data_IF_646681424773
#
_entry.id   IF_646681424773
#
_cell.length_a   1.000
_cell.length_b   1.000
_cell.length_c   1.000
_cell.angle_alpha   90.00
_cell.angle_beta   90.00
_cell.angle_gamma   90.00
#
_symmetry.space_group_name_H-M   'P 1'
#
loop_
_entity.id
_entity.type
_entity.pdbx_description
1 polymer ?
#
# COMPACT_ATOMS: atom_id res chain seq x y z
N UNK A 1 87.74 -38.65 -66.52
CA UNK A 1 86.65 -38.00 -66.71
C UNK A 1 84.95 -38.71 -66.61
N UNK A 2 84.60 -40.09 -66.51
CA UNK A 2 83.47 -40.46 -66.23
C UNK A 2 83.28 -40.21 -64.29
N UNK A 3 84.10 -40.19 -63.77
CA UNK A 3 83.79 -40.38 -62.37
C UNK A 3 83.76 -39.15 -61.89
N UNK A 4 84.52 -37.88 -62.29
CA UNK A 4 83.94 -36.73 -61.96
C UNK A 4 82.64 -36.32 -62.77
N UNK A 5 81.83 -36.81 -64.10
CA UNK A 5 80.72 -36.78 -64.14
C UNK A 5 79.90 -37.29 -62.95
N UNK A 6 80.06 -38.92 -62.54
CA UNK A 6 79.34 -39.46 -62.07
C UNK A 6 79.10 -38.10 -60.34
N UNK A 7 80.45 -37.86 -60.11
CA UNK A 7 79.97 -36.82 -58.77
C UNK A 7 79.12 -35.67 -58.72
N UNK A 8 79.22 -35.11 -59.97
CA UNK A 8 78.96 -34.09 -60.36
C UNK A 8 76.53 -34.77 -60.22
N UNK A 9 76.33 -35.69 -60.87
CA UNK A 9 74.71 -35.91 -60.83
C UNK A 9 74.42 -36.52 -59.41
N UNK A 10 75.53 -37.30 -58.70
CA UNK A 10 75.21 -37.48 -57.05
C UNK A 10 74.94 -35.98 -56.52
N UNK A 11 76.09 -35.55 -56.23
CA UNK A 11 75.73 -33.80 -55.86
C UNK A 11 74.44 -33.18 -55.98
N UNK A 12 74.25 -32.95 -57.49
CA UNK A 12 73.20 -32.83 -58.10
C UNK A 12 71.77 -33.08 -57.72
N UNK A 13 72.02 -34.36 -57.59
CA UNK A 13 70.68 -35.33 -57.01
C UNK A 13 70.49 -35.22 -55.55
N UNK A 14 71.71 -34.74 -54.41
CA UNK A 14 71.28 -34.78 -53.24
C UNK A 14 70.72 -33.36 -52.76
N UNK A 15 71.54 -32.16 -53.35
CA UNK A 15 70.92 -30.80 -53.78
C UNK A 15 69.36 -30.73 -53.90
N UNK A 16 68.93 -31.56 -55.28
CA UNK A 16 67.29 -31.13 -54.91
C UNK A 16 66.52 -32.12 -54.57
N UNK A 17 67.28 -33.07 -53.88
CA UNK A 17 66.53 -33.83 -52.21
C UNK A 17 66.56 -33.05 -51.27
N UNK A 18 67.45 -32.28 -50.83
CA UNK A 18 67.31 -31.57 -49.83
C UNK A 18 66.52 -30.21 -49.65
N UNK A 19 66.63 -29.73 -51.45
CA UNK A 19 65.90 -28.65 -51.96
C UNK A 19 63.92 -29.14 -51.39
N UNK A 20 64.07 -30.21 -51.73
CA UNK A 20 62.43 -31.02 -51.94
C UNK A 20 62.09 -30.95 -50.30
N UNK A 21 63.21 -31.76 -49.56
CA UNK A 21 62.72 -31.61 -48.11
C UNK A 21 62.64 -30.34 -47.29
N UNK A 22 63.36 -29.54 -47.39
CA UNK A 22 62.82 -28.03 -47.53
C UNK A 22 61.66 -27.76 -47.93
N UNK A 23 61.44 -27.94 -48.87
CA UNK A 23 59.92 -27.43 -49.63
C UNK A 23 58.41 -28.23 -48.64
N UNK A 24 58.56 -29.22 -48.55
CA UNK A 24 57.94 -30.17 -47.74
C UNK A 24 58.05 -29.41 -46.03
N UNK A 25 58.82 -29.28 -45.52
CA UNK A 25 59.06 -28.84 -44.19
C UNK A 25 58.31 -27.65 -44.20
N UNK A 26 58.56 -26.62 -45.26
CA UNK A 26 57.87 -25.29 -45.18
C UNK A 26 56.54 -25.48 -45.31
N UNK A 27 55.82 -25.88 -46.27
CA UNK A 27 54.73 -26.59 -46.68
C UNK A 27 53.80 -27.28 -45.16
N UNK A 28 54.55 -28.37 -44.39
CA UNK A 28 53.94 -28.62 -43.75
C UNK A 28 54.11 -27.89 -42.20
N UNK A 29 54.69 -26.70 -41.72
CA UNK A 29 54.77 -25.56 -41.29
C UNK A 29 53.35 -24.64 -41.04
N UNK A 30 53.01 -24.83 -42.75
CA UNK A 30 52.31 -23.53 -43.10
C UNK A 30 50.79 -24.45 -42.74
N UNK A 31 50.76 -25.46 -43.13
CA UNK A 31 49.54 -26.25 -42.73
C UNK A 31 49.51 -26.13 -41.07
N UNK A 32 50.21 -26.60 -40.25
CA UNK A 32 50.07 -26.60 -38.73
C UNK A 32 49.61 -25.11 -38.48
N UNK A 33 50.37 -24.11 -39.35
CA UNK A 33 49.86 -22.75 -38.65
C UNK A 33 47.94 -22.81 -39.14
N UNK A 34 47.76 -22.79 -40.18
CA UNK A 34 46.34 -22.90 -40.62
C UNK A 34 45.43 -23.66 -39.60
N UNK A 35 45.89 -24.82 -39.41
CA UNK A 35 45.45 -25.74 -38.63
C UNK A 35 44.91 -25.16 -37.41
N UNK A 36 46.11 -24.41 -36.40
CA UNK A 36 46.06 -23.62 -35.08
C UNK A 36 44.89 -22.60 -35.09
N UNK A 37 45.20 -21.66 -36.47
CA UNK A 37 43.58 -20.93 -36.74
C UNK A 37 42.53 -21.14 -36.78
N UNK A 38 42.31 -22.15 -37.17
CA UNK A 38 41.13 -23.05 -37.67
C UNK A 38 40.56 -23.40 -35.94
N UNK A 39 41.49 -23.79 -36.18
CA UNK A 39 41.39 -24.52 -33.99
C UNK A 39 40.81 -23.13 -33.14
N UNK A 40 41.42 -22.04 -33.10
CA UNK A 40 41.06 -20.99 -32.53
C UNK A 40 39.83 -20.21 -33.07
N UNK A 41 39.67 -20.30 -34.02
CA UNK A 41 38.38 -20.22 -34.33
C UNK A 41 37.24 -20.56 -34.25
N UNK A 42 37.60 -21.66 -34.02
CA UNK A 42 35.93 -22.49 -33.72
C UNK A 42 36.24 -22.32 -32.42
N UNK A 43 37.31 -22.52 -31.52
CA UNK A 43 37.21 -22.41 -30.26
C UNK A 43 36.33 -20.90 -29.60
N UNK A 44 36.70 -19.80 -30.24
CA UNK A 44 35.97 -18.72 -30.24
C UNK A 44 33.99 -18.96 -31.01
N UNK A 45 34.36 -19.48 -31.50
CA UNK A 45 32.56 -19.26 -32.13
C UNK A 45 31.92 -19.99 -31.16
N UNK A 46 32.52 -21.37 -30.88
CA UNK A 46 32.08 -22.06 -29.60
C UNK A 46 31.76 -21.20 -28.08
N UNK A 47 32.76 -20.79 -27.81
CA UNK A 47 32.80 -19.77 -26.93
C UNK A 47 31.51 -18.79 -26.76
N UNK A 48 32.01 -17.83 -27.72
CA UNK A 48 30.45 -16.64 -28.38
C UNK A 48 29.23 -17.40 -28.09
N UNK A 49 28.84 -18.29 -28.90
CA UNK A 49 27.15 -19.16 -28.93
C UNK A 49 27.06 -19.49 -27.67
N UNK A 50 28.01 -20.45 -26.49
CA UNK A 50 27.68 -20.55 -25.34
C UNK A 50 27.23 -19.04 -24.72
N UNK A 51 28.43 -17.84 -24.52
CA UNK A 51 27.71 -16.75 -23.33
C UNK A 51 26.45 -16.25 -24.01
N UNK A 52 26.27 -16.18 -25.93
CA UNK A 52 24.80 -15.82 -26.15
C UNK A 52 23.57 -16.94 -25.48
N UNK A 53 23.95 -18.25 -25.67
CA UNK A 53 23.13 -19.34 -24.68
C UNK A 53 22.65 -18.77 -23.36
N UNK A 54 23.55 -18.73 -23.04
CA UNK A 54 23.57 -18.18 -21.70
C UNK A 54 22.37 -17.19 -20.99
N UNK A 55 23.24 -16.01 -21.88
CA UNK A 55 22.28 -14.76 -21.83
C UNK A 55 20.69 -15.09 -22.47
N UNK A 56 20.79 -15.61 -23.66
CA UNK A 56 19.41 -15.88 -24.10
C UNK A 56 18.75 -16.90 -22.76
N UNK A 57 19.30 -17.94 -22.12
CA UNK A 57 18.26 -18.35 -20.69
C UNK A 57 18.46 -17.32 -19.56
N UNK A 58 19.19 -16.09 -19.30
CA UNK A 58 18.35 -15.32 -18.74
C UNK A 58 17.36 -14.46 -19.50
N UNK A 59 17.20 -14.15 -20.42
CA UNK A 59 15.96 -12.96 -21.08
C UNK A 59 14.69 -13.65 -20.62
N UNK A 60 15.03 -14.93 -21.11
CA UNK A 60 13.94 -16.08 -20.98
C UNK A 60 13.58 -15.99 -19.47
N UNK A 61 13.97 -16.43 -18.64
CA UNK A 61 14.19 -15.99 -16.98
C UNK A 61 13.05 -14.87 -16.76
N UNK A 62 13.47 -14.27 -17.23
CA UNK A 62 13.23 -12.61 -16.88
C UNK A 62 11.74 -12.78 -17.75
N UNK A 63 11.45 -12.70 -19.05
CA UNK A 63 10.61 -13.22 -19.67
C UNK A 63 9.45 -13.89 -19.27
N UNK A 64 9.59 -14.77 -18.13
CA UNK A 64 8.59 -16.14 -17.81
C UNK A 64 7.37 -15.19 -17.22
N UNK A 65 7.77 -14.25 -16.39
CA UNK A 65 6.47 -13.00 -16.11
C UNK A 65 5.61 -12.27 -16.56
N UNK A 66 5.95 -12.23 -18.16
CA UNK A 66 5.26 -11.09 -19.03
C UNK A 66 3.98 -11.24 -18.88
N UNK A 67 3.39 -12.00 -18.69
CA UNK A 67 1.52 -12.31 -18.33
C UNK A 67 1.20 -11.94 -17.20
N UNK A 68 2.18 -11.87 -15.63
CA UNK A 68 1.50 -11.65 -14.87
C UNK A 68 2.00 -9.86 -14.85
N UNK A 69 2.92 -9.43 -15.15
CA UNK A 69 3.21 -7.69 -15.54
C UNK A 69 2.23 -7.56 -16.31
N UNK A 70 2.06 -7.95 -17.48
CA UNK A 70 0.59 -7.06 -18.47
C UNK A 70 -0.67 -7.14 -17.67
N UNK A 71 -0.93 -8.44 -17.00
CA UNK A 71 -1.86 -8.34 -16.14
C UNK A 71 -2.26 -7.40 -14.81
N UNK A 72 -0.99 -6.75 -14.73
CA UNK A 72 -1.22 -5.82 -13.49
C UNK A 72 -0.86 -4.86 -14.20
N UNK A 73 -0.44 -4.46 -14.98
CA UNK A 73 -0.89 -3.47 -15.89
C UNK A 73 -1.83 -2.67 -16.38
N UNK A 74 -2.61 -3.58 -17.32
CA UNK A 74 -4.61 -3.41 -16.93
C UNK A 74 -4.71 -3.06 -15.73
N UNK A 75 -5.00 -3.86 -14.82
CA UNK A 75 -5.59 -3.76 -14.03
C UNK A 75 -5.01 -2.90 -12.27
N UNK A 76 -4.08 -2.16 -12.87
CA UNK A 76 -3.79 -1.11 -11.75
C UNK A 76 -4.14 0.08 -11.81
N UNK A 77 -4.60 0.73 -13.04
CA UNK A 77 -5.43 1.95 -12.61
C UNK A 77 -7.00 1.49 -12.16
N UNK A 78 -7.62 0.45 -12.63
CA UNK A 78 -8.71 0.02 -12.14
C UNK A 78 -9.14 -0.11 -10.58
N UNK A 79 -7.67 -0.79 -9.63
CA UNK A 79 -7.43 -0.91 -8.65
C UNK A 79 -7.07 0.34 -7.42
N UNK A 80 -6.03 1.31 -8.15
CA UNK A 80 -6.25 2.79 -8.17
C UNK A 80 -7.12 3.23 -7.23
N UNK A 81 -8.12 3.10 -8.81
CA UNK A 81 -9.77 3.89 -8.53
C UNK A 81 -10.34 3.57 -7.67
N UNK A 82 -9.99 1.93 -7.23
CA UNK A 82 -11.34 1.40 -6.01
C UNK A 82 -10.87 1.87 -4.59
N UNK A 83 -8.81 1.97 -4.57
CA UNK A 83 -8.67 2.67 -3.51
C UNK A 83 -9.00 3.92 -2.98
N UNK A 84 -9.23 4.64 -3.71
CA UNK A 84 -9.41 6.03 -3.95
C UNK A 84 -10.61 6.40 -3.44
N UNK A 85 -11.84 5.34 -3.95
CA UNK A 85 -12.93 5.28 -3.47
C UNK A 85 -13.03 4.84 -2.27
N UNK A 86 -12.43 4.14 -1.65
CA UNK A 86 -12.35 3.40 -0.41
C UNK A 86 -11.58 4.49 0.49
N UNK A 87 -10.98 4.95 0.05
CA UNK A 87 -9.74 6.29 1.24
C UNK A 87 -11.17 7.34 1.46
N UNK A 88 -11.96 7.74 0.35
CA UNK A 88 -12.73 8.78 0.38
C UNK A 88 -13.95 7.97 1.60
N UNK A 89 -14.43 6.85 1.46
CA UNK A 89 -15.53 6.27 2.05
C UNK A 89 -14.90 6.36 3.74
N UNK A 90 -13.44 6.09 4.30
CA UNK A 90 -12.65 6.23 5.92
C UNK A 90 -12.68 7.58 5.99
N UNK A 91 -12.86 8.55 4.90
CA UNK A 91 -12.56 9.81 5.24
C UNK A 91 -14.10 10.91 5.91
N UNK A 92 -15.16 10.06 4.98
CA UNK A 92 -16.52 10.20 5.43
C UNK A 92 -16.78 9.53 6.60
N UNK A 93 -16.71 8.47 7.16
CA UNK A 93 -16.85 7.74 8.22
C UNK A 93 -15.92 8.06 9.41
N UNK A 94 -14.85 8.92 9.09
CA UNK A 94 -13.99 9.45 10.46
C UNK A 94 -14.34 10.91 10.76
N UNK A 95 -15.18 11.79 9.94
CA UNK A 95 -16.24 12.51 10.06
C UNK A 95 -17.01 12.34 10.97
N UNK A 96 -17.82 11.18 10.76
CA UNK A 96 -18.93 11.25 11.46
C UNK A 96 -18.58 10.43 12.95
N UNK A 97 -17.17 9.76 13.28
CA UNK A 97 -16.98 9.65 14.39
C UNK A 97 -16.36 10.89 15.22
N UNK A 98 -16.22 11.84 14.26
CA UNK A 98 -15.86 13.06 15.00
C UNK A 98 -17.32 13.77 15.58
N UNK A 99 -17.92 13.93 14.84
CA UNK A 99 -19.42 14.49 14.84
C UNK A 99 -19.68 13.83 16.24
N UNK A 100 -19.95 12.20 16.28
CA UNK A 100 -20.21 11.54 17.43
C UNK A 100 -19.44 12.21 18.93
N UNK A 101 -17.86 12.08 18.55
CA UNK A 101 -17.60 12.92 19.48
C UNK A 101 -17.63 14.03 20.40
N UNK A 102 -18.09 14.96 19.22
CA UNK A 102 -18.59 16.20 19.62
C UNK A 102 -20.34 16.38 20.26
N UNK A 103 -21.18 15.56 19.69
CA UNK A 103 -22.18 14.99 20.26
C UNK A 103 -22.22 14.40 21.73
N UNK A 104 -21.27 13.80 21.83
CA UNK A 104 -21.61 12.78 23.19
C UNK A 104 -20.76 13.93 24.51
N UNK A 105 -19.49 14.94 24.03
CA UNK A 105 -18.93 16.42 24.80
C UNK A 105 -20.27 17.18 24.94
N UNK A 106 -21.23 17.54 23.92
CA UNK A 106 -22.44 18.56 24.11
C UNK A 106 -23.51 17.78 24.89
N UNK A 107 -23.38 16.69 25.06
CA UNK A 107 -24.80 15.76 26.02
C UNK A 107 -24.05 16.04 27.27
N UNK A 108 -23.01 15.67 27.93
CA UNK A 108 -22.37 15.61 28.78
C UNK A 108 -22.41 17.20 29.11
N UNK A 109 -22.16 18.01 28.74
CA UNK A 109 -22.42 19.80 29.06
C UNK A 109 -23.96 19.84 29.20
N UNK A 110 -24.68 19.29 28.38
CA UNK A 110 -26.14 19.94 28.99
C UNK A 110 -26.53 18.93 30.26
N UNK A 111 -26.12 17.54 30.44
CA UNK A 111 -26.48 17.06 31.74
C UNK A 111 -25.85 17.91 32.65
N UNK A 112 -24.59 18.24 32.60
CA UNK A 112 -24.05 19.13 33.96
C UNK A 112 -24.80 20.20 33.96
N UNK A 113 -25.20 21.00 33.26
CA UNK A 113 -26.42 22.38 33.02
C UNK A 113 -27.69 21.86 33.79
N UNK A 114 -28.19 20.80 33.37
CA UNK A 114 -29.37 20.05 34.13
C UNK A 114 -29.36 20.26 35.40
N UNK A 115 -28.41 19.47 35.94
CA UNK A 115 -28.09 19.33 37.13
C UNK A 115 -28.01 20.49 38.19
N UNK A 116 -27.45 21.22 37.41
CA UNK A 116 -27.55 23.06 37.90
C UNK A 116 -28.44 23.44 38.10
N UNK A 117 -29.25 23.74 37.03
CA UNK A 117 -30.51 24.20 37.46
C UNK A 117 -31.39 23.16 38.27
N UNK A 118 -31.41 22.14 38.41
CA UNK A 118 -32.02 21.05 39.84
C UNK A 118 -31.41 21.77 40.91
N UNK A 119 -30.72 21.44 41.31
CA UNK A 119 -30.09 22.20 42.18
C UNK A 119 -30.37 23.70 42.88
N UNK A 120 -30.61 24.87 41.80
CA UNK A 120 -30.85 25.80 42.25
C UNK A 120 -32.46 25.97 42.19
N UNK A 121 -33.55 25.02 41.43
CA UNK A 121 -34.53 24.53 41.72
C UNK A 121 -35.14 24.26 43.22
N UNK A 122 -34.12 23.37 43.73
CA UNK A 122 -34.62 22.89 45.31
C UNK A 122 -34.20 23.78 46.08
N UNK A 123 -33.24 24.84 45.76
CA UNK A 123 -32.80 25.94 46.58
C UNK A 123 -34.02 27.03 46.96
N UNK A 124 -33.99 27.26 45.34
CA UNK A 124 -35.19 27.86 45.29
C UNK A 124 -36.79 27.65 45.32
N UNK A 125 -36.95 26.69 45.63
CA UNK A 125 -38.11 25.48 46.05
C UNK A 125 -38.49 25.54 47.78
N UNK A 126 -37.32 25.37 48.75
CA UNK A 126 -37.14 25.59 50.13
C UNK A 126 -36.98 26.80 50.50
N UNK A 127 -36.53 27.90 49.36
CA UNK A 127 -36.85 28.97 50.51
C UNK A 127 -38.01 29.83 49.65
N UNK A 128 -38.54 29.02 49.05
CA UNK A 128 -40.43 29.66 48.66
C UNK A 128 -41.23 29.23 50.06
N UNK A 129 -40.81 27.89 49.99
CA UNK A 129 -41.77 27.31 51.24
C UNK A 129 -41.08 28.09 52.84
N UNK A 130 -39.70 28.34 52.73
CA UNK A 130 -39.36 29.05 54.30
C UNK A 130 -40.54 30.21 53.84
N UNK A 131 -40.18 31.48 52.97
CA UNK A 131 -41.09 32.32 52.87
C UNK A 131 -42.64 32.69 53.27
N UNK A 132 -43.59 31.19 52.58
CA UNK A 132 -44.49 31.07 52.23
C UNK A 132 -45.07 30.56 54.32
N UNK A 133 -44.04 29.95 54.65
CA UNK A 133 -44.47 29.12 56.37
C UNK A 133 -44.26 30.68 57.23
N UNK A 134 -43.25 31.52 56.99
CA UNK A 134 -43.33 32.44 57.41
C UNK A 134 -44.29 34.13 57.69
N UNK A 135 -44.53 33.67 56.21
CA UNK A 135 -46.36 34.45 55.71
C UNK A 135 -47.22 33.84 56.49
N UNK A 136 -47.30 32.47 56.57
CA UNK A 136 -48.43 32.09 57.04
C UNK A 136 -48.63 31.71 58.65
N UNK A 137 -47.91 32.28 59.09
CA UNK A 137 -47.84 32.86 60.35
C UNK A 137 -48.46 34.05 60.58
N UNK A 138 -48.75 35.07 59.59
CA UNK A 138 -50.11 36.34 60.16
C UNK A 138 -51.28 35.99 59.80
N UNK A 139 -51.86 34.61 60.00
CA UNK A 139 -53.05 33.88 59.99
C UNK A 139 -53.18 33.43 61.38
N UNK A 140 -52.25 33.26 61.89
CA UNK A 140 -52.45 32.39 63.60
C UNK A 140 -51.84 33.58 65.13
N UNK A 141 -51.62 34.77 64.62
CA UNK A 141 -52.06 35.85 65.87
C UNK A 141 -53.26 36.22 65.82
N UNK A 142 -53.38 36.72 67.11
CA UNK A 142 -54.60 37.15 67.59
C UNK A 142 -55.03 38.22 67.04
N UNK A 143 -55.04 38.72 66.58
CA UNK A 143 -54.95 40.11 65.97
C UNK A 143 -55.61 39.79 64.14
N UNK A 144 -55.63 38.67 63.56
CA UNK A 144 -55.61 38.65 62.36
C UNK A 144 -57.03 39.31 61.89
N UNK A 145 -57.18 39.57 61.02
CA UNK A 145 -57.90 40.18 60.24
C UNK A 145 -58.71 40.97 60.84
N UNK A 146 -57.93 42.33 61.52
CA UNK A 146 -58.22 43.54 62.05
C UNK A 146 -56.87 44.56 61.88
N UNK A 147 -57.72 46.15 61.49
CA UNK A 147 -56.86 46.94 61.23
C UNK A 147 -55.35 47.31 61.83
N UNK A 148 -55.11 46.78 62.92
CA UNK A 148 -53.80 46.55 63.84
C UNK A 148 -52.74 45.38 63.00
N UNK A 149 -53.24 44.50 62.62
CA UNK A 149 -52.22 43.55 61.80
C UNK A 149 -51.48 44.38 60.53
N UNK A 150 -51.50 45.38 60.10
CA UNK A 150 -50.60 46.60 59.11
C UNK A 150 -49.59 47.41 60.13
N UNK A 151 -50.07 47.16 60.96
CA UNK A 151 -49.00 48.25 61.76
C UNK A 151 -48.16 47.68 63.06
N UNK A 152 -48.41 46.26 63.29
CA UNK A 152 -47.72 45.64 64.14
C UNK A 152 -46.62 44.80 63.58
N UNK A 153 -45.19 45.74 64.57
CA UNK A 153 -43.70 45.56 64.40
C UNK A 153 -43.40 43.84 64.07
N UNK A 154 -44.39 42.64 65.42
CA UNK A 154 -43.99 41.78 65.12
C UNK A 154 -44.32 41.15 63.99
N UNK A 155 -44.78 41.36 62.75
CA UNK A 155 -45.33 40.85 61.89
C UNK A 155 -44.62 41.51 60.95
N UNK A 156 -43.55 42.45 61.08
CA UNK A 156 -42.84 42.78 60.10
C UNK A 156 -42.39 41.90 58.78
N UNK A 157 -41.45 40.79 59.88
CA UNK A 157 -40.94 40.20 58.66
C UNK A 157 -41.74 38.89 58.04
N UNK A 158 -42.74 38.51 58.38
CA UNK A 158 -44.20 38.10 57.12
C UNK A 158 -44.62 38.75 56.38
N UNK A 159 -44.63 40.31 56.71
CA UNK A 159 -44.82 41.16 55.82
C UNK A 159 -43.66 41.04 54.67
N UNK A 160 -42.47 41.57 54.63
CA UNK A 160 -41.45 41.57 54.18
C UNK A 160 -41.18 40.14 53.69
N UNK A 161 -41.37 39.08 53.88
CA UNK A 161 -41.60 37.75 53.19
C UNK A 161 -42.93 37.41 52.55
N UNK A 162 -43.82 38.37 52.32
CA UNK A 162 -45.46 38.37 51.61
C UNK A 162 -44.48 38.98 50.49
N UNK A 163 -44.10 39.94 50.63
CA UNK A 163 -43.32 40.85 49.69
C UNK A 163 -42.15 40.22 48.40
N UNK A 164 -41.85 39.34 48.94
CA UNK A 164 -40.70 38.18 48.70
C UNK A 164 -41.77 36.92 47.24
N UNK A 165 -42.36 36.73 47.85
CA UNK A 165 -43.24 35.19 47.32
C UNK A 165 -42.87 35.45 45.95
N UNK A 166 -43.54 36.84 45.04
CA UNK A 166 -43.82 36.60 44.31
C UNK A 166 -42.21 36.49 43.14
N UNK A 167 -41.20 36.88 44.08
CA UNK A 167 -39.95 36.75 43.15
C UNK A 167 -39.45 35.43 43.06
N UNK A 168 -39.69 34.88 44.38
CA UNK A 168 -39.46 33.43 44.34
C UNK A 168 -40.01 32.31 43.51
N UNK A 169 -41.57 32.58 43.44
CA UNK A 169 -42.23 32.06 42.57
C UNK A 169 -41.93 32.38 40.80
N UNK A 170 -41.54 33.22 40.67
CA UNK A 170 -40.87 33.79 39.26
C UNK A 170 -39.65 32.71 39.07
N UNK A 171 -38.81 32.94 40.12
CA UNK A 171 -37.45 32.05 40.30
C UNK A 171 -37.83 30.73 39.74
N UNK A 172 -38.65 30.39 40.38
CA UNK A 172 -39.06 28.54 40.22
C UNK A 172 -39.46 28.57 38.43
N UNK A 173 -40.81 29.53 38.15
CA UNK A 173 -40.94 29.32 36.45
C UNK A 173 -40.02 29.38 35.77
N UNK A 174 -39.17 30.65 35.92
CA UNK A 174 -37.83 30.49 35.29
C UNK A 174 -36.86 29.36 35.00
N UNK A 175 -36.35 28.91 35.94
CA UNK A 175 -35.67 27.58 36.05
C UNK A 175 -36.42 26.26 35.80
N UNK A 176 -37.75 26.44 35.84
CA UNK A 176 -38.68 25.01 35.31
C UNK A 176 -38.73 25.55 33.76
N UNK A 177 -38.50 26.41 33.22
CA UNK A 177 -39.00 26.95 31.85
C UNK A 177 -37.18 26.68 31.01
N UNK A 178 -36.02 26.92 32.38
CA UNK A 178 -34.77 26.69 31.38
C UNK A 178 -34.76 25.06 31.81
N UNK A 179 -34.99 24.24 32.37
CA UNK A 179 -34.88 22.82 32.76
C UNK A 179 -35.91 22.35 31.54
N UNK A 180 -36.98 22.33 31.34
CA UNK A 180 -37.72 22.32 29.80
C UNK A 180 -36.86 22.56 28.85
N UNK A 181 -36.33 23.46 28.27
CA UNK A 181 -35.08 23.50 27.33
C UNK A 181 -34.41 23.18 27.79
N UNK A 182 -33.52 22.79 28.43
CA UNK A 182 -32.51 21.96 27.99
C UNK A 182 -32.88 20.36 28.37
N UNK A 183 -33.88 20.09 28.57
CA UNK A 183 -34.33 18.83 28.20
C UNK A 183 -34.27 18.20 27.40
N UNK A 184 -35.29 19.54 26.43
CA UNK A 184 -35.47 19.39 25.05
C UNK A 184 -33.90 18.70 24.03
N UNK A 185 -32.94 19.86 24.23
CA UNK A 185 -32.17 19.72 24.42
C UNK A 185 -31.10 18.66 24.46
N UNK A 186 -30.86 17.91 25.34
CA UNK A 186 -30.58 16.72 26.00
C UNK A 186 -31.45 15.86 24.58
N UNK A 187 -32.42 15.46 24.81
CA UNK A 187 -33.68 14.42 24.05
C UNK A 187 -32.62 14.68 22.40
N UNK A 188 -32.57 15.95 21.79
CA UNK A 188 -32.22 15.94 20.41
C UNK A 188 -30.73 15.78 20.39
N UNK A 189 -30.01 15.91 21.10
CA UNK A 189 -28.80 15.18 21.23
C UNK A 189 -28.50 13.81 21.31
N UNK A 190 -29.42 13.17 21.94
CA UNK A 190 -29.87 11.39 21.93
C UNK A 190 -29.93 11.21 20.52
N UNK A 191 -30.78 11.68 20.18
CA UNK A 191 -31.32 11.42 18.53
C UNK A 191 -30.39 11.03 17.79
N UNK A 192 -29.36 12.48 18.27
CA UNK A 192 -27.92 12.32 17.23
C UNK A 192 -27.05 11.31 17.56
N UNK A 193 -27.17 11.45 18.85
CA UNK A 193 -26.19 10.38 19.47
C UNK A 193 -26.23 8.71 18.75
N UNK A 194 -27.97 8.60 18.58
CA UNK A 194 -27.67 7.20 18.34
C UNK A 194 -27.89 6.96 16.98
N UNK A 195 -28.14 7.96 16.05
CA UNK A 195 -28.38 8.05 14.82
C UNK A 195 -26.56 7.60 14.20
N UNK A 196 -25.41 8.10 15.22
CA UNK A 196 -24.10 7.90 14.70
C UNK A 196 -23.56 7.03 15.70
N UNK A 197 -24.22 6.25 16.12
CA UNK A 197 -23.83 5.31 17.65
C UNK A 197 -23.35 4.07 16.21
N UNK A 198 -23.02 3.71 15.04
CA UNK A 198 -22.96 2.50 14.33
C UNK A 198 -21.86 3.57 13.73
N UNK A 199 -21.57 4.23 13.76
CA UNK A 199 -19.95 5.40 13.16
C UNK A 199 -18.74 4.50 13.56
N UNK A 200 -18.52 3.90 14.60
CA UNK A 200 -17.03 3.38 14.79
C UNK A 200 -16.66 2.10 14.12
N UNK A 201 -18.05 1.34 14.22
CA UNK A 201 -17.57 0.09 13.57
C UNK A 201 -18.01 0.14 11.94
N UNK A 202 -18.54 1.23 11.60
CA UNK A 202 -18.85 1.99 10.49
C UNK A 202 -17.06 1.94 9.72
N UNK A 203 -16.51 2.67 10.63
CA UNK A 203 -15.03 3.13 10.20
C UNK A 203 -13.83 1.95 10.31
N UNK A 204 -14.10 1.13 11.29
CA UNK A 204 -13.22 0.09 11.40
C UNK A 204 -13.57 -0.97 10.03
N UNK A 205 -14.59 -0.98 9.32
CA UNK A 205 -14.99 -2.17 8.71
C UNK A 205 -14.33 -0.97 7.18
N UNK A 206 -14.66 0.23 7.03
CA UNK A 206 -14.10 0.88 6.29
C UNK A 206 -12.67 0.77 5.87
N UNK A 207 -11.77 0.92 7.23
CA UNK A 207 -10.25 1.08 7.08
C UNK A 207 -9.62 -0.23 6.45
N UNK A 208 -10.39 -1.13 7.26
CA UNK A 208 -9.94 -2.98 7.27
C UNK A 208 -10.13 -3.09 5.69
N UNK A 209 -11.38 -2.52 4.78
CA UNK A 209 -11.86 -2.77 3.15
C UNK A 209 -10.86 -1.62 2.67
N UNK A 210 -10.29 -0.33 3.04
CA UNK A 210 -9.26 0.37 2.42
C UNK A 210 -8.29 -0.09 2.34
N UNK A 211 -7.63 -0.82 3.52
CA UNK A 211 -6.18 -1.76 3.57
C UNK A 211 -5.82 -2.64 2.62
N UNK A 212 -7.13 -3.52 2.42
CA UNK A 212 -7.22 -4.58 1.53
C UNK A 212 -6.90 -3.98 -0.01
N UNK A 213 -7.44 -3.17 -0.36
CA UNK A 213 -7.56 -2.00 -1.57
C UNK A 213 -5.97 -1.64 -1.37
N UNK A 214 -5.39 -1.05 -0.43
CA UNK A 214 -4.21 -0.88 -0.59
C UNK A 214 -3.05 -1.93 -0.80
N UNK A 215 -3.59 -2.97 -0.28
CA UNK A 215 -2.09 -4.12 -0.25
C UNK A 215 -2.82 -4.42 -1.92
N UNK A 216 -3.83 -4.97 -1.99
CA UNK A 216 -3.92 -5.06 -4.02
C UNK A 216 -3.50 -4.09 -4.53
N UNK A 217 -3.82 -2.74 -4.75
CA UNK A 217 -2.38 -1.78 -5.75
C UNK A 217 -0.97 -2.00 -5.23
N UNK A 218 -0.87 -1.76 -4.18
CA UNK A 218 0.99 -2.04 -4.08
C UNK A 218 1.39 -3.11 -5.11
N UNK A 219 0.71 -4.45 -4.47
CA UNK A 219 1.28 -5.55 -5.48
C UNK A 219 1.09 -5.51 -6.67
N UNK A 220 -0.20 -5.03 -7.36
CA UNK A 220 0.00 -4.84 -8.70
C UNK A 220 0.91 -3.71 -9.54
N UNK A 221 1.30 -2.88 -8.64
CA UNK A 221 2.22 -1.26 -9.30
C UNK A 221 3.29 -2.24 -8.77
N UNK A 222 4.33 -2.98 -7.80
CA UNK A 222 5.23 -3.37 -8.14
C UNK A 222 5.66 -4.94 -9.19
N UNK A 223 4.13 -5.01 -9.97
CA UNK A 223 5.13 -6.01 -10.62
C UNK A 223 4.21 -5.47 -11.69
N UNK A 224 3.81 -4.21 -12.33
CA UNK A 224 3.84 -3.20 -13.19
C UNK A 224 5.09 -2.56 -13.41
N UNK A 225 5.84 -2.22 -12.64
CA UNK A 225 7.21 -1.20 -12.48
C UNK A 225 8.29 -2.69 -12.78
N UNK A 226 8.36 -3.38 -13.57
CA UNK A 226 8.99 -4.58 -14.29
C UNK A 226 8.89 -4.59 -15.69
N UNK A 227 7.49 -3.79 -15.64
CA UNK A 227 7.06 -3.87 -17.77
C UNK A 227 8.62 -3.44 -18.39
N UNK A 228 9.20 -2.36 -17.94
CA UNK A 228 10.10 -1.61 -18.21
C UNK A 228 11.54 -2.82 -18.75
N UNK A 229 11.88 -3.67 -17.40
CA UNK A 229 12.77 -4.65 -17.25
C UNK A 229 12.74 -5.54 -18.22
N UNK A 230 11.18 -5.98 -18.61
CA UNK A 230 10.87 -7.22 -19.46
C UNK A 230 10.78 -6.55 -20.86
N UNK A 231 10.88 -5.22 -21.38
CA UNK A 231 10.57 -4.65 -22.83
C UNK A 231 12.19 -4.70 -22.97
N UNK A 232 12.82 -4.44 -22.39
CA UNK A 232 14.59 -4.38 -22.66
C UNK A 232 14.80 -5.85 -22.36
N UNK A 233 14.62 -6.86 -21.85
CA UNK A 233 14.83 -8.41 -22.32
C UNK A 233 14.21 -8.91 -23.46
N UNK A 234 13.11 -8.42 -23.65
CA UNK A 234 12.71 -8.91 -25.10
C UNK A 234 13.15 -8.59 -26.19
N UNK A 235 13.80 -6.81 -26.34
CA UNK A 235 14.80 -6.05 -27.27
C UNK A 235 16.44 -7.07 -27.35
N UNK A 236 16.98 -7.37 -25.98
CA UNK A 236 17.97 -8.00 -25.77
C UNK A 236 17.62 -9.20 -26.23
N UNK A 237 16.48 -9.86 -25.69
CA UNK A 237 16.42 -12.00 -26.42
C UNK A 237 16.26 -11.84 -28.22
N UNK A 238 15.70 -10.95 -28.86
CA UNK A 238 15.38 -10.95 -30.23
C UNK A 238 17.11 -10.53 -30.76
N UNK A 239 17.99 -9.70 -30.10
CA UNK A 239 19.42 -9.43 -30.91
C UNK A 239 20.16 -10.76 -30.55
N UNK A 240 20.00 -11.32 -29.82
CA UNK A 240 21.04 -12.39 -29.35
C UNK A 240 20.37 -13.45 -30.19
N UNK A 241 19.17 -13.92 -30.24
CA UNK A 241 18.36 -14.63 -31.41
C UNK A 241 18.71 -14.38 -33.14
N UNK A 242 19.19 -13.09 -33.05
CA UNK A 242 19.73 -12.68 -34.55
C UNK A 242 21.09 -13.46 -34.88
N UNK A 243 22.01 -12.95 -33.51
CA UNK A 243 22.98 -12.99 -33.31
C UNK A 243 23.55 -15.03 -33.56
N UNK A 244 22.44 -15.41 -32.98
CA UNK A 244 22.57 -16.99 -32.60
C UNK A 244 21.98 -17.83 -34.05
N UNK A 245 21.56 -16.84 -35.31
CA UNK A 245 21.21 -17.38 -36.56
C UNK A 245 22.83 -16.90 -37.23
N UNK A 246 22.84 -15.83 -36.99
CA UNK A 246 24.25 -15.50 -38.19
C UNK A 246 25.65 -16.19 -37.85
N UNK A 247 25.58 -16.79 -36.27
CA UNK A 247 26.76 -18.02 -36.09
C UNK A 247 26.65 -19.17 -36.88
N UNK A 248 27.84 -19.43 -37.88
CA UNK A 248 27.57 -20.31 -38.79
C UNK A 248 27.64 -21.58 -37.68
N UNK A 249 26.54 -22.66 -38.29
CA UNK A 249 26.52 -24.23 -37.87
C UNK A 249 27.67 -24.49 -37.23
N UNK A 250 27.70 -25.15 -36.03
CA UNK A 250 28.92 -25.85 -35.60
C UNK A 250 28.84 -27.15 -35.92
N UNK A 251 29.74 -27.55 -37.03
CA UNK A 251 29.94 -28.81 -37.64
C UNK A 251 30.42 -29.35 -36.31
N UNK A 252 30.08 -30.52 -36.21
CA UNK A 252 30.44 -31.36 -34.88
C UNK A 252 31.59 -32.39 -35.88
N UNK A 253 32.76 -32.44 -35.69
CA UNK A 253 33.90 -32.51 -35.85
C UNK A 253 34.15 -33.93 -35.76
N UNK A 254 33.18 -35.07 -35.54
CA UNK A 254 33.16 -36.25 -35.26
C UNK A 254 31.83 -36.91 -36.44
N UNK A 255 32.31 -37.66 -37.39
CA UNK A 255 31.43 -38.49 -38.26
C UNK A 255 32.52 -39.27 -39.12
N UNK A 256 33.85 -39.13 -38.80
CA UNK A 256 34.53 -39.24 -40.48
C UNK A 256 35.84 -39.96 -39.83
N UNK A 257 35.55 -40.17 -38.93
CA UNK A 257 36.72 -41.58 -37.95
C UNK A 257 36.34 -42.63 -37.86
N UNK A 258 36.08 -43.36 -38.53
CA UNK A 258 35.72 -44.22 -37.55
C UNK A 258 34.90 -45.50 -38.68
N UNK A 259 35.57 -45.83 -39.95
CA UNK A 259 34.99 -47.24 -40.53
C UNK A 259 36.15 -47.90 -40.81
N UNK A 260 36.88 -49.03 -40.02
CA UNK A 260 37.67 -50.21 -40.47
C UNK A 260 37.07 -50.59 -41.40
N UNK A 261 38.20 -50.87 -42.22
CA UNK A 261 37.96 -51.79 -43.30
C UNK A 261 37.83 -52.80 -43.12
N UNK A 262 36.50 -52.96 -44.26
CA UNK A 262 35.86 -54.17 -44.03
C UNK A 262 36.86 -55.58 -44.55
N UNK A 263 37.06 -56.69 -43.40
CA UNK A 263 37.80 -57.89 -44.11
C UNK A 263 36.98 -58.31 -45.17
N UNK A 264 37.46 -58.45 -46.00
CA UNK A 264 36.86 -59.73 -47.21
C UNK A 264 36.85 -61.00 -46.81
N UNK A 265 36.16 -61.39 -46.11
CA UNK A 265 36.06 -63.12 -46.38
C UNK A 265 35.60 -63.71 -47.73
N UNK A 266 36.98 -64.25 -48.36
CA UNK A 266 36.43 -65.01 -49.42
C UNK A 266 35.73 -66.36 -48.74
N UNK A 267 34.86 -66.96 -49.19
CA UNK A 267 34.50 -68.44 -49.34
C UNK A 267 33.12 -68.26 -50.43
#
# INVERSE_FOLDING_TARGET
QLQGECHAVIQAGTQAIDALKAQDQGEFRRLERLEQRITQRLAQECNRRQVLQNQRRQCLTVLAGVQAVRHAECRLPMAERVLSLRSAQVGAWRQQVQSLTQCQAAKRMVQQKLSGIEREAGQAALKAEELARRFGLTGEVPCAGTDLQGQCQLLGDARDAKALIPSAQGTIQRLGREKAAAQRELDALCGQHDELAGAPQALAWAEHRAEFCRARASRLALLAAQAGEMARARITLAGIEQELTELPAAQRPDAAAGQPPGETTEE
#
